data_IF_299846848422
#
_entry.id   IF_299846848422
#
_cell.length_a   1.000
_cell.length_b   1.000
_cell.length_c   1.000
_cell.angle_alpha   90.00
_cell.angle_beta   90.00
_cell.angle_gamma   90.00
#
_symmetry.space_group_name_H-M   'P 1'
#
loop_
_entity.id
_entity.type
_entity.pdbx_description
1 polymer ?
#
# COMPACT_ATOMS: atom_id res chain seq x y z
N UNK A 1 6.91 6.44 -34.36
CA UNK A 1 6.25 6.29 -33.01
C UNK A 1 4.71 6.51 -33.08
N UNK A 2 5.50 8.23 -32.23
CA UNK A 2 3.84 9.60 -32.28
C UNK A 2 3.88 9.70 -33.60
N UNK A 3 4.74 9.81 -34.59
CA UNK A 3 3.94 10.44 -35.91
C UNK A 3 3.40 8.92 -36.87
N UNK A 4 3.31 7.76 -36.30
CA UNK A 4 2.95 6.47 -36.49
C UNK A 4 1.35 6.05 -35.59
N UNK A 5 1.51 6.98 -34.81
CA UNK A 5 -0.05 7.08 -33.83
C UNK A 5 -0.42 8.29 -33.72
N UNK A 6 0.05 8.95 -34.64
CA UNK A 6 -0.81 10.27 -35.06
C UNK A 6 -1.11 11.25 -33.65
N UNK A 7 -1.14 10.58 -32.66
CA UNK A 7 -1.38 11.01 -31.09
C UNK A 7 0.25 10.93 -30.08
N UNK A 8 0.05 11.91 -28.93
CA UNK A 8 0.93 11.70 -28.49
C UNK A 8 0.36 10.42 -27.26
N UNK A 9 -0.41 9.76 -27.64
CA UNK A 9 -1.02 8.69 -27.10
C UNK A 9 -0.80 7.27 -27.32
N UNK A 10 -0.59 6.51 -26.42
CA UNK A 10 -0.22 4.77 -26.98
C UNK A 10 -1.96 4.09 -27.82
N UNK A 11 -2.04 3.71 -28.56
CA UNK A 11 -3.35 3.51 -29.33
C UNK A 11 -4.17 2.42 -28.71
N UNK A 12 -3.66 1.79 -27.81
CA UNK A 12 -3.97 0.40 -27.29
C UNK A 12 -3.99 0.85 -25.66
N UNK A 13 -3.69 1.72 -25.20
CA UNK A 13 -3.47 1.97 -23.81
C UNK A 13 -4.87 2.61 -23.45
N UNK A 14 -5.54 3.02 -22.08
CA UNK A 14 -6.22 3.76 -21.74
C UNK A 14 -5.71 4.68 -21.00
N UNK A 15 -5.95 5.83 -20.58
CA UNK A 15 -4.98 6.97 -19.69
C UNK A 15 -6.16 6.80 -18.55
N UNK A 16 -5.02 6.82 -17.27
CA UNK A 16 -5.47 6.62 -15.64
C UNK A 16 -5.48 8.50 -15.62
N UNK A 17 -6.66 8.89 -15.66
CA UNK A 17 -7.38 10.69 -15.54
C UNK A 17 -7.27 10.63 -13.67
N UNK A 18 -6.87 11.28 -13.19
CA UNK A 18 -6.95 11.38 -11.66
C UNK A 18 -6.80 13.03 -11.30
N UNK A 19 -7.95 13.44 -10.03
CA UNK A 19 -7.76 14.76 -9.43
C UNK A 19 -7.29 14.37 -8.20
N UNK A 20 -6.67 15.09 -7.38
CA UNK A 20 -6.40 15.43 -5.75
C UNK A 20 -7.24 14.30 -4.86
N UNK A 21 -7.23 13.30 -4.76
CA UNK A 21 -7.88 12.64 -3.79
C UNK A 21 -8.13 11.14 -4.46
N UNK A 22 -7.96 10.89 -5.73
CA UNK A 22 -8.48 10.02 -6.40
C UNK A 22 -7.87 8.88 -6.33
N UNK A 23 -8.52 7.66 -5.75
CA UNK A 23 -7.89 6.54 -6.09
C UNK A 23 -8.20 5.53 -7.37
N UNK A 24 -6.89 5.07 -7.70
CA UNK A 24 -6.98 3.82 -8.79
C UNK A 24 -6.28 2.87 -8.54
N UNK A 25 -6.92 1.89 -8.75
CA UNK A 25 -6.33 0.49 -8.83
C UNK A 25 -5.89 -0.22 -9.76
N UNK A 26 -4.89 -0.74 -9.67
CA UNK A 26 -4.56 -1.51 -11.03
C UNK A 26 -3.93 -2.77 -10.29
N UNK A 27 -4.07 -4.03 -11.15
CA UNK A 27 -3.45 -4.81 -10.98
C UNK A 27 -1.96 -5.22 -11.21
N UNK A 28 -1.07 -5.83 -10.16
CA UNK A 28 0.77 -5.93 -10.70
C UNK A 28 1.16 -6.26 -11.86
N UNK A 29 -0.20 -7.09 -12.44
CA UNK A 29 0.55 -7.97 -13.38
C UNK A 29 -0.01 -7.18 -14.73
N UNK A 30 -0.82 -5.97 -14.43
CA UNK A 30 -1.20 -4.71 -15.75
C UNK A 30 0.31 -4.49 -16.27
N UNK A 31 0.43 -4.38 -17.31
CA UNK A 31 1.61 -3.21 -17.86
C UNK A 31 0.94 -1.86 -18.37
N UNK A 32 1.59 -1.00 -17.23
CA UNK A 32 1.44 0.44 -17.22
C UNK A 32 2.57 1.11 -17.50
N UNK A 33 2.69 1.91 -17.49
CA UNK A 33 3.64 3.37 -17.49
C UNK A 33 3.28 4.61 -17.73
N UNK A 34 4.68 5.77 -17.40
CA UNK A 34 3.64 7.19 -17.65
C UNK A 34 4.91 7.94 -18.66
N UNK A 35 4.26 8.80 -19.23
CA UNK A 35 5.09 9.44 -19.92
C UNK A 35 6.49 10.59 -19.26
N UNK A 36 7.29 11.03 -19.50
CA UNK A 36 8.14 11.88 -18.59
C UNK A 36 6.97 12.70 -18.20
N UNK A 37 7.50 13.56 -17.32
CA UNK A 37 6.62 14.93 -16.66
C UNK A 37 7.36 16.29 -17.22
N UNK A 38 7.18 16.91 -18.51
CA UNK A 38 7.52 17.80 -18.90
C UNK A 38 6.65 19.38 -18.53
N UNK A 39 5.73 18.73 -17.88
CA UNK A 39 4.94 20.37 -16.99
C UNK A 39 5.41 21.18 -15.84
N UNK A 40 5.91 22.11 -15.78
CA UNK A 40 6.76 22.74 -14.18
C UNK A 40 5.53 22.53 -12.80
N UNK A 41 4.55 21.30 -13.34
CA UNK A 41 3.77 20.92 -12.04
C UNK A 41 4.39 19.97 -11.56
N UNK A 42 4.74 19.68 -10.42
CA UNK A 42 5.21 18.25 -9.76
C UNK A 42 3.68 17.18 -8.95
N UNK A 43 4.21 15.92 -9.84
CA UNK A 43 3.27 14.95 -9.31
C UNK A 43 3.89 14.09 -8.52
N UNK A 44 2.70 14.04 -7.79
CA UNK A 44 2.98 12.77 -6.70
C UNK A 44 1.65 11.68 -6.57
N UNK A 45 2.08 10.77 -5.69
CA UNK A 45 1.19 9.04 -6.33
C UNK A 45 1.78 9.05 -4.63
N UNK A 46 0.64 8.51 -3.61
CA UNK A 46 1.07 7.90 -2.67
C UNK A 46 0.52 6.70 -2.80
N UNK A 47 1.50 5.33 -3.05
CA UNK A 47 1.45 4.00 -3.18
C UNK A 47 1.07 3.14 -2.07
N UNK A 48 -0.28 2.33 -2.47
CA UNK A 48 -0.04 1.01 -1.30
C UNK A 48 -0.33 -0.01 -2.20
N UNK A 49 0.32 -0.92 -2.07
CA UNK A 49 0.92 -2.66 -2.37
C UNK A 49 -0.20 -3.31 -1.39
N UNK A 50 -0.80 -4.03 -1.58
CA UNK A 50 -1.47 -5.49 -0.53
C UNK A 50 -1.29 -6.95 -1.03
N UNK A 51 -1.44 -7.75 -0.28
CA UNK A 51 -1.02 -9.07 -0.89
C UNK A 51 -2.11 -9.93 0.04
N UNK A 52 -2.58 -10.47 -0.61
CA UNK A 52 -3.75 -11.76 0.04
C UNK A 52 -3.21 -12.32 1.38
N UNK A 53 -3.37 -12.90 2.09
CA UNK A 53 -2.78 -13.54 3.05
C UNK A 53 -2.29 -14.89 2.97
N UNK A 54 -3.60 -15.24 2.00
CA UNK A 54 -2.90 -16.79 1.48
C UNK A 54 -2.33 -17.16 0.52
N UNK A 55 -1.51 -16.18 -0.08
CA UNK A 55 -0.37 -15.74 -1.36
C UNK A 55 1.28 -15.99 -0.44
N UNK A 56 0.98 -15.61 0.75
CA UNK A 56 2.09 -14.87 1.14
C UNK A 56 2.55 -16.08 2.36
N UNK A 57 1.21 -15.87 3.37
CA UNK A 57 1.58 -17.37 4.11
C UNK A 57 2.47 -18.67 4.26
N UNK A 58 3.59 -18.84 5.29
CA UNK A 58 4.63 -19.53 4.54
C UNK A 58 5.49 -19.83 3.46
N UNK A 59 5.48 -18.61 2.65
CA UNK A 59 6.43 -18.36 1.35
C UNK A 59 7.54 -17.90 2.24
N UNK A 60 9.03 -18.86 1.49
CA UNK A 60 9.99 -17.92 1.93
C UNK A 60 10.38 -16.83 0.78
N UNK A 61 10.49 -15.57 1.63
CA UNK A 61 11.57 -14.34 0.61
C UNK A 61 12.60 -14.60 0.18
N UNK A 62 12.39 -13.82 -0.88
CA UNK A 62 13.94 -13.36 -2.24
C UNK A 62 15.16 -13.12 -1.33
N UNK A 63 14.24 -12.22 -0.59
CA UNK A 63 16.15 -11.38 -0.08
C UNK A 63 16.03 -10.15 -0.67
N UNK A 64 15.19 -9.88 -1.51
CA UNK A 64 15.82 -8.24 -2.18
C UNK A 64 15.25 -6.97 -0.99
N UNK A 65 13.79 -7.20 0.15
CA UNK A 65 13.75 -5.97 0.55
C UNK A 65 14.18 -5.85 1.65
N UNK A 66 14.48 -7.14 2.46
CA UNK A 66 14.79 -7.70 3.62
C UNK A 66 15.80 -8.73 3.33
N UNK A 67 16.26 -9.17 4.73
CA UNK A 67 16.95 -10.88 5.22
C UNK A 67 16.06 -11.69 4.63
N UNK A 68 16.27 -12.76 3.98
CA UNK A 68 15.46 -13.96 3.83
C UNK A 68 14.75 -14.47 4.81
N UNK A 69 13.25 -14.24 4.52
CA UNK A 69 12.95 -14.20 6.24
C UNK A 69 11.26 -15.43 5.69
N UNK A 70 10.86 -16.65 6.80
CA UNK A 70 9.74 -17.17 6.68
C UNK A 70 8.47 -16.45 6.90
N UNK A 71 7.17 -15.73 5.73
CA UNK A 71 6.44 -14.91 6.12
C UNK A 71 5.16 -16.13 7.24
N UNK A 72 5.70 -16.19 8.10
CA UNK A 72 4.74 -17.29 8.91
C UNK A 72 3.65 -15.76 9.87
N UNK A 73 3.01 -17.11 10.54
CA UNK A 73 1.55 -16.10 10.97
C UNK A 73 2.33 -14.79 11.66
N UNK A 74 3.53 -15.01 12.52
CA UNK A 74 3.67 -14.41 13.78
C UNK A 74 4.32 -12.98 12.68
N UNK A 75 5.17 -13.14 11.41
CA UNK A 75 5.51 -12.53 10.78
C UNK A 75 4.53 -11.40 10.07
N UNK A 76 3.79 -11.86 9.72
CA UNK A 76 2.41 -11.35 8.81
C UNK A 76 1.76 -10.37 10.35
N UNK A 77 1.24 -11.23 11.09
CA UNK A 77 0.54 -10.29 12.49
C UNK A 77 1.34 -8.38 13.03
N UNK A 78 2.86 -8.60 12.73
CA UNK A 78 4.16 -7.84 13.21
C UNK A 78 3.70 -7.13 11.97
N UNK A 79 3.65 -7.31 10.92
CA UNK A 79 3.76 -6.61 9.73
C UNK A 79 2.58 -5.81 9.63
N UNK A 80 1.50 -6.52 9.98
CA UNK A 80 0.28 -5.97 10.02
C UNK A 80 -0.38 -5.19 10.67
N UNK A 81 0.60 -4.92 11.95
CA UNK A 81 0.22 -4.03 12.94
C UNK A 81 0.01 -2.04 12.75
N UNK A 82 0.38 -1.75 11.63
CA UNK A 82 0.68 -0.67 11.38
C UNK A 82 -0.95 -0.52 10.59
N UNK A 83 -2.03 -1.31 10.18
CA UNK A 83 -3.24 -1.32 9.38
C UNK A 83 -3.81 -1.17 10.98
N UNK A 84 -3.95 -1.92 12.27
CA UNK A 84 -4.60 -1.54 13.51
C UNK A 84 -4.42 0.02 13.84
N UNK A 85 -3.33 0.37 13.85
CA UNK A 85 -2.79 1.90 14.48
C UNK A 85 -3.80 3.17 12.98
N UNK A 86 -3.47 2.42 12.12
CA UNK A 86 -3.97 3.47 10.80
C UNK A 86 -5.49 3.31 11.08
N UNK A 87 -6.34 2.68 11.22
CA UNK A 87 -7.53 2.01 11.44
C UNK A 87 -7.97 3.18 12.93
N UNK A 88 -6.88 2.80 13.91
CA UNK A 88 -7.87 3.62 14.61
C UNK A 88 -7.04 5.03 14.61
N UNK A 89 -6.01 5.99 13.89
CA UNK A 89 -5.93 7.30 13.69
C UNK A 89 -7.14 7.73 13.00
N UNK A 90 -7.64 6.76 12.06
CA UNK A 90 -8.65 7.49 10.66
C UNK A 90 -10.00 7.40 11.74
N UNK A 91 -10.39 6.64 12.47
CA UNK A 91 -11.34 6.80 13.51
C UNK A 91 -11.53 7.64 14.79
N UNK A 92 -10.09 8.47 15.55
CA UNK A 92 -10.20 9.71 15.79
C UNK A 92 -10.24 10.61 15.24
N UNK A 93 -9.95 10.93 13.91
CA UNK A 93 -10.24 11.47 12.99
C UNK A 93 -11.89 11.82 11.96
N UNK A 94 -12.26 10.45 11.62
CA UNK A 94 -13.50 11.02 11.47
C UNK A 94 -14.52 9.68 12.28
N UNK A 95 -15.06 10.67 13.56
CA UNK A 95 -15.51 10.16 14.43
C UNK A 95 -17.10 9.62 14.01
N UNK A 96 -17.47 9.92 12.93
CA UNK A 96 -18.98 9.93 12.86
C UNK A 96 -18.79 8.60 11.38
N UNK A 97 -17.75 8.19 10.98
CA UNK A 97 -17.80 7.08 9.74
C UNK A 97 -17.42 5.98 10.78
N UNK A 98 -18.37 4.80 10.06
CA UNK A 98 -17.58 3.48 10.68
C UNK A 98 -16.65 2.59 10.70
N UNK A 99 -16.20 2.61 12.40
CA UNK A 99 -14.73 2.14 12.14
C UNK A 99 -14.66 0.74 11.25
N UNK A 100 -13.87 0.67 10.36
CA UNK A 100 -13.23 -0.70 10.03
C UNK A 100 -12.29 -2.16 10.18
N UNK A 101 -13.37 -3.01 10.53
CA UNK A 101 -13.05 -4.16 11.36
C UNK A 101 -11.61 -5.04 10.69
N UNK A 102 -10.64 -4.94 10.69
CA UNK A 102 -9.76 -5.95 10.44
C UNK A 102 -9.81 -7.07 10.66
N UNK A 103 -10.49 -8.05 10.36
CA UNK A 103 -10.47 -9.52 11.42
C UNK A 103 -9.36 -10.17 11.81
N UNK A 104 -7.96 -9.69 11.23
CA UNK A 104 -7.07 -10.34 12.39
C UNK A 104 -6.71 -9.72 13.63
N UNK A 105 -7.14 -8.22 13.76
CA UNK A 105 -7.14 -7.60 15.11
C UNK A 105 -8.28 -7.25 15.34
N UNK A 106 -9.39 -7.87 15.16
CA UNK A 106 -10.49 -8.05 15.96
C UNK A 106 -10.77 -8.74 17.46
N UNK A 107 -10.85 -7.72 18.53
CA UNK A 107 -11.03 -7.42 19.62
C UNK A 107 -9.64 -7.08 20.20
N UNK A 108 -8.41 -6.56 19.43
CA UNK A 108 -7.45 -6.02 19.77
C UNK A 108 -7.28 -4.85 20.09
N UNK A 109 -8.35 -4.08 19.51
CA UNK A 109 -8.22 -2.75 19.19
C UNK A 109 -7.60 -1.93 20.29
N UNK A 110 -8.11 -2.10 21.69
CA UNK A 110 -7.46 -1.29 22.50
C UNK A 110 -5.75 -1.88 22.48
N UNK A 111 -5.06 -2.49 22.08
CA UNK A 111 -3.99 -2.88 22.01
C UNK A 111 -2.97 -1.98 21.44
N UNK A 112 -4.11 -1.34 19.88
CA UNK A 112 -3.06 -0.56 18.99
C UNK A 112 -4.01 0.63 18.79
N UNK A 113 -4.09 1.80 20.06
CA UNK A 113 -4.61 3.29 19.91
C UNK A 113 -3.35 4.22 19.58
N UNK A 114 -4.05 4.65 18.56
CA UNK A 114 -2.58 5.24 18.11
C UNK A 114 -2.66 6.68 19.10
N UNK A 115 -1.46 7.42 18.57
CA UNK A 115 -0.78 8.58 19.96
C UNK A 115 0.76 8.41 19.35
N UNK A 116 1.03 10.13 20.02
CA UNK A 116 2.27 10.41 19.14
C UNK A 116 3.73 9.49 19.36
N UNK A 117 3.08 8.41 20.57
CA UNK A 117 4.11 7.02 21.28
C UNK A 117 4.27 6.17 19.83
N UNK A 118 3.19 6.27 18.94
CA UNK A 118 2.86 5.09 18.04
C UNK A 118 3.96 5.56 17.34
N UNK A 119 4.54 6.52 16.68
CA UNK A 119 4.99 6.92 15.76
C UNK A 119 6.76 6.27 15.90
N UNK A 120 7.23 6.17 17.43
CA UNK A 120 8.32 5.17 17.50
C UNK A 120 8.20 3.99 16.74
N UNK A 121 7.05 3.38 17.42
CA UNK A 121 6.91 1.85 16.78
C UNK A 121 6.44 1.73 15.26
N UNK A 122 6.35 2.87 14.76
CA UNK A 122 6.26 2.72 12.84
C UNK A 122 8.33 2.54 12.17
N UNK A 123 8.71 3.01 12.97
CA UNK A 123 10.20 3.62 12.70
C UNK A 123 10.63 1.92 12.87
N UNK A 124 11.21 1.87 11.28
CA UNK A 124 11.70 0.36 10.54
C UNK A 124 11.27 -0.35 10.68
N UNK A 125 9.79 -0.10 10.37
CA UNK A 125 8.35 -0.97 9.94
C UNK A 125 8.75 -1.96 9.17
N UNK A 126 9.16 -0.78 7.62
CA UNK A 126 9.64 -1.37 6.48
C UNK A 126 10.51 -2.60 6.69
N UNK A 127 11.57 -2.57 7.68
CA UNK A 127 12.53 -3.84 7.48
C UNK A 127 11.44 -5.53 7.43
N UNK A 128 9.97 -5.34 7.73
CA UNK A 128 9.20 -6.53 7.46
C UNK A 128 8.39 -6.35 6.11
N UNK A 129 8.68 -5.55 5.13
CA UNK A 129 8.22 -5.49 4.02
C UNK A 129 8.26 -7.09 3.17
N UNK A 130 6.60 -7.46 2.85
CA UNK A 130 6.21 -8.50 1.87
C UNK A 130 6.53 -8.52 1.09
N UNK A 131 7.80 -8.82 0.25
CA UNK A 131 8.48 -8.79 -1.09
C UNK A 131 7.79 -10.52 -1.82
N UNK A 132 7.02 -10.52 -2.57
CA UNK A 132 7.22 -11.58 -3.69
C UNK A 132 6.77 -11.08 -5.33
#
# INVERSE_FOLDING_TARGET
MVEEAGSDRLPEAVPMICDPGDVAMTSRQAIHGSFANTSSKVRVTINFGFHRRSSVLGIRSGGVHNPISEYDEEYIFERSKAIAWGIDARSQHFPNEDRYVYEPFRGLENQFIWSDETKSHLRDYNLRDIGI
#
